data_IF_566682759081
#
_entry.id   IF_566682759081
#
_cell.length_a   1.000
_cell.length_b   1.000
_cell.length_c   1.000
_cell.angle_alpha   90.00
_cell.angle_beta   90.00
_cell.angle_gamma   90.00
#
_symmetry.space_group_name_H-M   'P 1'
#
loop_
_entity.id
_entity.type
_entity.pdbx_description
1 polymer ?
#
# COMPACT_ATOMS: atom_id res chain seq x y z
N UNK A 1 -30.44 -3.57 38.46
CA UNK A 1 -30.18 -3.06 37.26
C UNK A 1 -31.25 -2.29 36.53
N UNK A 2 -31.04 -0.77 36.49
CA UNK A 2 -32.05 0.00 36.20
C UNK A 2 -30.51 1.32 35.29
N UNK A 3 -30.80 0.97 33.39
CA UNK A 3 -30.40 1.61 32.63
C UNK A 3 -29.20 2.30 32.62
N UNK A 4 -28.49 1.90 32.05
CA UNK A 4 -27.01 2.38 31.77
C UNK A 4 -27.23 2.99 30.34
N UNK A 5 -28.04 3.57 30.12
CA UNK A 5 -28.04 3.93 28.57
C UNK A 5 -29.25 5.52 28.44
N UNK A 6 -29.14 6.61 28.85
CA UNK A 6 -29.31 7.92 28.35
C UNK A 6 -28.75 8.71 27.42
N UNK A 7 -29.26 8.77 26.54
CA UNK A 7 -29.12 9.15 25.48
C UNK A 7 -27.74 10.07 25.37
N UNK A 8 -26.85 9.39 24.39
CA UNK A 8 -25.83 10.55 23.33
C UNK A 8 -26.87 11.04 22.67
N UNK A 9 -26.42 12.49 22.89
CA UNK A 9 -27.32 13.43 22.26
C UNK A 9 -27.13 13.32 20.71
N UNK A 10 -27.42 13.90 19.62
CA UNK A 10 -26.76 13.74 17.96
C UNK A 10 -25.73 14.55 18.10
N UNK A 11 -25.77 16.11 19.01
CA UNK A 11 -24.08 16.60 18.76
C UNK A 11 -23.52 15.32 18.94
N UNK A 12 -23.33 14.48 20.56
CA UNK A 12 -22.39 13.74 20.86
C UNK A 12 -22.37 12.50 19.56
N UNK A 13 -23.17 12.20 19.23
CA UNK A 13 -22.68 11.09 17.65
C UNK A 13 -22.43 11.79 16.59
N UNK A 14 -22.90 12.93 16.11
CA UNK A 14 -21.85 13.98 15.11
C UNK A 14 -20.30 13.93 15.42
N UNK A 15 -19.94 13.93 16.38
CA UNK A 15 -18.77 14.10 16.81
C UNK A 15 -17.73 12.93 17.14
N UNK A 16 -18.72 11.98 17.94
CA UNK A 16 -18.16 10.57 17.49
C UNK A 16 -17.65 10.22 16.38
N UNK A 17 -18.96 10.35 15.61
CA UNK A 17 -18.82 10.21 13.68
C UNK A 17 -17.39 11.16 12.93
N UNK A 18 -17.12 11.98 13.46
CA UNK A 18 -16.09 13.16 12.95
C UNK A 18 -14.87 12.64 13.70
N UNK A 19 -14.77 12.32 14.61
CA UNK A 19 -13.13 11.69 15.36
C UNK A 19 -13.14 10.51 14.52
N UNK A 20 -13.74 9.39 14.44
CA UNK A 20 -13.68 8.50 13.78
C UNK A 20 -13.72 8.39 12.31
N UNK A 21 -14.18 9.17 11.38
CA UNK A 21 -13.71 9.72 9.97
C UNK A 21 -12.11 10.15 10.24
N UNK A 22 -11.62 11.00 11.29
CA UNK A 22 -10.53 11.69 11.03
C UNK A 22 -9.57 10.37 11.37
N UNK A 23 -10.06 9.34 12.34
CA UNK A 23 -9.20 8.56 12.81
C UNK A 23 -8.56 7.31 11.64
N UNK A 24 -9.76 7.33 10.98
CA UNK A 24 -9.75 6.26 9.71
C UNK A 24 -9.10 6.94 8.34
N UNK A 25 -8.90 8.64 8.79
CA UNK A 25 -8.22 9.32 7.52
C UNK A 25 -6.82 8.84 7.40
N UNK A 26 -6.42 9.13 9.41
CA UNK A 26 -4.74 8.76 9.37
C UNK A 26 -4.60 7.57 9.24
N UNK A 27 -5.07 6.74 9.80
CA UNK A 27 -4.64 4.85 9.37
C UNK A 27 -4.58 4.96 7.62
N UNK A 28 -5.52 5.78 6.91
CA UNK A 28 -5.09 5.58 5.50
C UNK A 28 -4.14 6.26 4.93
N UNK A 29 -2.83 7.00 5.98
CA UNK A 29 -1.91 7.55 5.83
C UNK A 29 -0.83 6.09 5.07
N UNK A 30 -0.49 5.89 4.24
CA UNK A 30 0.08 4.96 3.61
C UNK A 30 1.16 4.51 4.07
N UNK A 31 1.23 3.28 4.91
CA UNK A 31 2.81 3.10 5.41
C UNK A 31 3.85 2.87 4.09
N UNK A 32 4.48 4.08 4.26
CA UNK A 32 5.58 4.48 2.83
C UNK A 32 6.53 3.46 3.75
N UNK A 33 7.42 2.61 3.04
CA UNK A 33 8.64 1.29 3.40
C UNK A 33 9.43 2.70 2.97
N UNK A 34 10.66 2.79 4.62
CA UNK A 34 11.42 3.20 4.91
C UNK A 34 12.61 3.27 3.60
N UNK A 35 12.97 2.30 2.92
CA UNK A 35 13.90 1.72 2.44
C UNK A 35 13.56 0.23 1.63
N UNK A 36 14.18 0.30 0.32
CA UNK A 36 14.19 -1.09 -0.94
C UNK A 36 14.44 -2.68 0.44
N UNK A 37 15.71 -2.42 1.32
CA UNK A 37 15.99 -3.35 2.17
C UNK A 37 14.35 -3.94 3.16
N UNK A 38 13.62 -2.56 3.74
CA UNK A 38 12.15 -2.63 4.32
C UNK A 38 11.23 -3.49 3.22
N UNK A 39 10.98 -3.33 2.33
CA UNK A 39 10.22 -3.80 1.23
C UNK A 39 10.34 -5.19 1.51
N UNK A 40 11.96 -5.82 1.35
CA UNK A 40 12.71 -7.01 1.28
C UNK A 40 11.71 -7.82 2.33
N UNK A 41 12.44 -7.36 3.51
CA UNK A 41 12.37 -7.94 4.93
C UNK A 41 11.11 -8.03 5.23
N UNK A 42 10.18 -6.93 4.64
CA UNK A 42 8.50 -7.50 5.17
C UNK A 42 7.49 -7.95 4.20
N UNK A 43 8.49 -8.50 3.10
CA UNK A 43 7.59 -9.30 2.29
C UNK A 43 8.64 -10.37 1.69
N UNK A 44 9.61 -11.06 2.06
CA UNK A 44 10.16 -12.25 1.65
C UNK A 44 9.77 -13.38 1.47
N UNK A 45 9.19 -13.59 2.59
CA UNK A 45 8.80 -15.05 2.93
C UNK A 45 7.06 -15.03 1.36
N UNK A 46 6.71 -13.92 0.91
CA UNK A 46 5.38 -13.79 0.40
C UNK A 46 6.29 -13.97 -1.49
N UNK A 47 7.45 -13.69 -1.47
CA UNK A 47 8.05 -13.61 -2.54
C UNK A 47 8.96 -15.47 -2.64
N UNK A 48 8.88 -15.48 -1.41
CA UNK A 48 9.29 -17.35 -1.39
C UNK A 48 8.64 -18.03 -1.93
N UNK A 49 6.90 -17.44 -1.62
CA UNK A 49 6.04 -18.63 -1.63
C UNK A 49 5.44 -18.87 -3.34
N UNK A 50 5.69 -17.47 -3.79
CA UNK A 50 5.37 -17.62 -5.31
C UNK A 50 6.66 -17.81 -6.46
N UNK A 51 8.04 -18.38 -5.55
CA UNK A 51 9.00 -19.12 -6.12
C UNK A 51 9.82 -17.87 -6.60
N UNK A 52 10.37 -16.76 -6.16
CA UNK A 52 11.20 -15.68 -6.56
C UNK A 52 12.44 -16.07 -6.33
N UNK A 53 13.35 -15.64 -6.67
CA UNK A 53 15.07 -15.64 -7.14
C UNK A 53 15.19 -14.34 -6.54
N UNK A 54 16.08 -14.19 -5.87
CA UNK A 54 16.95 -13.05 -5.11
C UNK A 54 17.14 -12.20 -5.71
N UNK A 55 17.46 -12.30 -7.81
CA UNK A 55 17.20 -10.87 -8.71
C UNK A 55 16.16 -10.29 -8.88
N UNK A 56 15.42 -11.73 -8.75
CA UNK A 56 13.36 -11.24 -9.01
C UNK A 56 12.88 -10.51 -7.93
N UNK A 57 13.53 -10.79 -6.29
CA UNK A 57 13.26 -10.04 -5.62
C UNK A 57 13.40 -8.66 -5.05
N UNK A 58 15.19 -8.91 -5.62
CA UNK A 58 15.84 -7.27 -5.34
C UNK A 58 15.08 -6.25 -6.61
N UNK A 59 14.74 -6.90 -7.66
CA UNK A 59 14.41 -6.25 -9.00
C UNK A 59 12.69 -5.65 -8.52
N UNK A 60 11.82 -6.76 -7.86
CA UNK A 60 10.62 -6.17 -7.22
C UNK A 60 10.14 -5.46 -5.84
N UNK A 61 11.48 -5.44 -5.03
CA UNK A 61 11.06 -4.17 -3.95
C UNK A 61 11.77 -2.93 -4.48
N UNK A 62 12.67 -2.56 -5.51
CA UNK A 62 13.16 -1.45 -6.28
C UNK A 62 11.91 -1.06 -6.61
N UNK A 63 11.14 -2.05 -7.60
CA UNK A 63 10.59 -1.41 -8.35
C UNK A 63 8.52 -0.76 -7.21
N UNK A 64 8.56 -1.82 -6.20
CA UNK A 64 7.89 -0.79 -5.29
C UNK A 64 8.34 0.33 -4.75
N UNK A 65 9.56 0.45 -4.12
CA UNK A 65 9.77 1.39 -3.76
C UNK A 65 9.75 2.64 -4.58
N UNK A 66 10.42 2.62 -5.41
CA UNK A 66 10.28 3.33 -6.32
C UNK A 66 8.78 4.18 -6.92
N UNK A 67 8.18 3.34 -6.77
CA UNK A 67 6.59 3.87 -7.45
C UNK A 67 5.93 4.37 -6.21
N UNK A 68 6.12 3.57 -5.08
CA UNK A 68 5.19 4.24 -3.55
C UNK A 68 5.90 5.88 -3.89
N UNK A 69 7.40 6.16 -3.42
CA UNK A 69 8.48 7.44 -3.62
C UNK A 69 7.63 8.37 -4.47
N UNK A 70 7.32 7.69 -5.69
CA UNK A 70 6.88 8.76 -6.96
C UNK A 70 5.67 8.94 -6.11
N UNK A 71 4.79 8.05 -5.96
CA UNK A 71 3.43 8.38 -5.63
C UNK A 71 3.55 9.83 -4.36
N UNK A 72 3.89 9.19 -3.40
CA UNK A 72 4.23 10.45 -2.46
C UNK A 72 4.13 11.65 -2.76
N UNK A 73 5.71 11.62 -3.70
CA UNK A 73 6.40 12.89 -4.14
C UNK A 73 5.48 13.30 -4.87
N UNK A 74 4.29 13.45 -5.90
CA UNK A 74 3.37 13.65 -6.28
C UNK A 74 2.15 13.72 -5.47
N UNK A 75 1.84 13.43 -4.52
CA UNK A 75 1.05 13.80 -3.29
C UNK A 75 1.05 15.03 -2.74
N UNK A 76 2.62 15.12 -2.22
CA UNK A 76 3.16 15.74 -1.66
C UNK A 76 3.36 17.72 -2.17
N UNK A 77 3.69 17.34 -3.51
CA UNK A 77 3.54 18.67 -4.46
C UNK A 77 2.48 19.16 -5.45
N UNK A 78 1.31 18.46 -4.95
CA UNK A 78 -0.42 18.81 -5.46
C UNK A 78 -0.50 18.55 -6.61
N UNK A 79 0.15 17.33 -7.18
CA UNK A 79 -0.23 17.35 -8.85
C UNK A 79 -0.43 15.73 -8.68
N UNK A 80 -1.77 15.95 -9.43
CA UNK A 80 -2.74 14.73 -9.94
C UNK A 80 -2.00 13.43 -10.27
N UNK A 81 -2.07 12.09 -9.15
CA UNK A 81 -1.22 11.00 -9.68
C UNK A 81 -2.06 10.60 -10.68
N UNK A 82 -1.89 10.94 -12.03
CA UNK A 82 -2.12 9.93 -12.89
C UNK A 82 -1.82 8.69 -12.84
N UNK A 83 -2.78 7.32 -11.95
CA UNK A 83 -2.69 6.37 -11.80
C UNK A 83 -2.35 5.38 -12.64
N UNK A 84 -3.27 5.48 -13.82
CA UNK A 84 -2.96 4.38 -15.24
C UNK A 84 -1.59 4.53 -15.39
N UNK A 85 -0.90 5.73 -15.30
CA UNK A 85 0.08 6.24 -16.02
C UNK A 85 1.40 5.46 -14.85
N UNK A 86 0.94 5.78 -13.94
CA UNK A 86 1.58 4.91 -12.83
C UNK A 86 2.00 3.37 -12.66
N UNK A 87 0.84 2.67 -12.58
CA UNK A 87 0.38 1.77 -12.88
C UNK A 87 1.22 0.90 -14.22
N UNK A 88 1.34 1.64 -15.37
CA UNK A 88 1.69 1.16 -16.22
C UNK A 88 2.84 1.20 -16.38
N UNK A 89 3.83 2.39 -15.74
CA UNK A 89 5.32 2.42 -15.13
C UNK A 89 5.59 1.15 -14.69
N UNK A 90 4.99 1.00 -13.06
CA UNK A 90 5.31 -0.38 -12.61
C UNK A 90 4.96 -1.33 -13.13
N UNK A 91 3.95 -2.16 -13.78
CA UNK A 91 4.46 -3.09 -15.10
C UNK A 91 5.80 -2.88 -15.25
N UNK A 92 6.09 -2.13 -16.58
CA UNK A 92 7.39 -1.88 -17.36
C UNK A 92 8.31 -2.28 -16.41
N UNK A 93 8.66 -1.26 -15.60
CA UNK A 93 9.76 -2.03 -14.46
C UNK A 93 9.81 -3.67 -14.58
N UNK A 94 8.25 -4.04 -13.56
CA UNK A 94 8.40 -5.29 -13.11
C UNK A 94 9.05 -6.43 -14.38
N UNK A 95 8.03 -6.12 -15.48
CA UNK A 95 8.40 -7.05 -17.01
C UNK A 95 10.08 -7.16 -17.42
N UNK A 96 11.02 -6.39 -16.93
CA UNK A 96 12.35 -6.09 -17.20
C UNK A 96 13.31 -7.28 -16.72
N UNK A 97 12.26 -8.03 -15.54
CA UNK A 97 13.00 -9.50 -14.83
C UNK A 97 12.22 -9.99 -14.82
N UNK A 98 10.72 -10.22 -14.39
CA UNK A 98 9.60 -11.29 -14.71
C UNK A 98 9.11 -11.50 -16.25
N UNK A 99 8.94 -12.89 -16.24
CA UNK A 99 7.70 -13.23 -17.31
C UNK A 99 6.62 -12.20 -16.85
N UNK A 100 5.52 -12.59 -18.29
CA UNK A 100 4.03 -12.06 -17.96
C UNK A 100 3.76 -13.21 -17.22
N UNK A 101 4.06 -14.14 -16.68
CA UNK A 101 3.33 -15.10 -15.92
C UNK A 101 3.90 -14.85 -14.21
N UNK A 102 4.97 -14.78 -14.18
CA UNK A 102 5.62 -14.49 -12.83
C UNK A 102 5.11 -13.02 -12.83
N UNK A 103 4.54 -12.20 -13.28
CA UNK A 103 4.44 -10.83 -12.96
C UNK A 103 2.40 -11.35 -12.50
N UNK A 104 1.99 -11.56 -13.34
CA UNK A 104 0.22 -11.96 -12.67
C UNK A 104 0.70 -13.19 -11.36
N UNK A 105 1.92 -14.11 -11.05
CA UNK A 105 1.83 -14.69 -9.58
C UNK A 105 2.00 -13.40 -8.75
N UNK A 106 2.91 -12.23 -8.99
CA UNK A 106 3.45 -11.39 -8.07
C UNK A 106 1.34 -10.16 -8.37
N UNK A 107 0.85 -10.05 -8.94
CA UNK A 107 -0.58 -9.32 -8.46
C UNK A 107 -1.57 -10.45 -8.14
N UNK A 108 -1.57 -11.58 -8.32
CA UNK A 108 -1.98 -12.80 -6.96
C UNK A 108 -2.06 -12.31 -5.65
N UNK A 109 -0.53 -11.68 -5.51
CA UNK A 109 0.03 -11.70 -3.94
C UNK A 109 -0.36 -10.02 -3.51
N UNK A 110 -0.26 -8.93 -4.67
CA UNK A 110 -0.46 -7.82 -4.31
C UNK A 110 -1.05 -7.13 -2.95
N UNK A 111 -1.90 -7.65 -2.90
CA UNK A 111 -3.37 -7.57 -1.76
C UNK A 111 -2.77 -7.82 -0.25
N UNK A 112 -1.79 -8.53 -0.76
CA UNK A 112 -0.85 -9.30 1.03
C UNK A 112 0.31 -9.00 1.49
N UNK A 113 0.98 -7.64 0.42
CA UNK A 113 2.02 -7.03 0.66
C UNK A 113 2.07 -6.17 1.79
N UNK A 114 3.04 -6.37 3.15
CA UNK A 114 2.80 -5.73 4.53
C UNK A 114 3.62 -4.40 4.04
#
# INVERSE_FOLDING_TARGET
MKKLYEFIDFKQLLLIMAISLVSLSSFAQSQQYSSIEEVKKLNFELFEEIGFDENQMNHVCRAIYSTQKRASYLAENGASSNKEKLDQQFKSLMLRVLSEEDFKKFESIRHKLK
#
